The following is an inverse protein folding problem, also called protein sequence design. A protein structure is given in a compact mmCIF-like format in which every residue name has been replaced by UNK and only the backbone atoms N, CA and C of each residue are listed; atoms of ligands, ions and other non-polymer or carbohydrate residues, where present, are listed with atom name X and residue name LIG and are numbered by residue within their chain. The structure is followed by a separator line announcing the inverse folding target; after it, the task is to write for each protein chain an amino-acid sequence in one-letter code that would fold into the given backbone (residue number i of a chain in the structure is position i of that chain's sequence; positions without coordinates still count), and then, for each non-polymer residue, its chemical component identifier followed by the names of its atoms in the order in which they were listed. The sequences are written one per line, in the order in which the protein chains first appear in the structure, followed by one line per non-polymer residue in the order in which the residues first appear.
data_IF_987299595793
#
_entry.id   IF_987299595793
#
_cell.length_a   1.000
_cell.length_b   1.000
_cell.length_c   1.000
_cell.angle_alpha   90.00
_cell.angle_beta   90.00
_cell.angle_gamma   90.00
#
_symmetry.space_group_name_H-M   'P 1'
#
loop_
_entity.id
_entity.type
_entity.pdbx_description
1 polymer ?
#
# COMPACT_ATOMS: atom_id res chain seq x y z
N UNK A 1 -17.15 5.51 -2.85
CA UNK A 1 -17.91 6.03 -2.92
C UNK A 1 -18.33 6.59 -0.92
N UNK A 2 -17.59 7.70 -1.05
CA UNK A 2 -17.87 7.83 0.56
C UNK A 2 -19.25 8.36 1.22
N UNK A 3 -20.17 6.92 1.94
CA UNK A 3 -21.09 7.04 2.74
C UNK A 3 -21.06 7.34 4.33
N UNK A 4 -21.97 7.95 4.75
CA UNK A 4 -21.71 8.01 6.50
C UNK A 4 -22.75 7.06 6.93
N UNK A 5 -22.56 6.21 7.67
CA UNK A 5 -23.50 5.05 8.46
C UNK A 5 -24.35 5.45 9.72
N UNK A 6 -25.52 4.91 9.55
CA UNK A 6 -26.62 5.19 10.36
C UNK A 6 -26.50 3.84 11.56
N UNK A 7 -27.00 3.77 12.54
CA UNK A 7 -27.27 2.59 13.49
C UNK A 7 -28.34 1.97 12.69
N UNK A 8 -29.16 1.97 12.00
CA UNK A 8 -30.13 1.25 11.07
C UNK A 8 -30.03 0.59 9.86
N UNK A 9 -28.45 1.29 9.60
CA UNK A 9 -27.99 0.95 8.12
C UNK A 9 -26.79 -0.64 8.44
N UNK A 10 -27.13 -0.89 9.83
CA UNK A 10 -26.12 -2.04 10.31
C UNK A 10 -27.24 -3.39 10.07
N UNK A 11 -27.03 -4.51 9.01
CA UNK A 11 -27.58 -5.77 9.18
C UNK A 11 -26.57 -6.98 10.07
N UNK A 12 -27.53 -7.37 10.57
CA UNK A 12 -26.82 -8.89 11.51
C UNK A 12 -26.39 -10.24 10.21
N UNK A 13 -25.18 -10.40 10.46
CA UNK A 13 -24.61 -11.34 9.46
C UNK A 13 -23.86 -11.95 10.40
N UNK A 14 -23.97 -13.54 10.06
CA UNK A 14 -23.16 -14.91 10.50
C UNK A 14 -21.53 -14.65 10.14
N UNK A 15 -20.89 -14.56 10.81
CA UNK A 15 -19.07 -14.54 10.32
C UNK A 15 -18.63 -15.43 11.38
N UNK A 16 -17.85 -16.47 10.62
CA UNK A 16 -16.98 -17.64 11.94
C UNK A 16 -18.53 -18.39 12.86
N UNK A 17 -19.51 -18.11 12.80
CA UNK A 17 -19.98 -18.95 14.03
C UNK A 17 -20.84 -17.72 14.87
N UNK A 18 -20.57 -16.35 14.36
CA UNK A 18 -21.14 -15.49 15.81
C UNK A 18 -21.91 -14.27 14.82
N UNK A 19 -22.94 -14.13 15.44
CA UNK A 19 -23.66 -13.06 14.84
C UNK A 19 -23.07 -11.67 15.47
N UNK A 20 -22.58 -10.63 13.92
CA UNK A 20 -21.88 -9.31 13.69
C UNK A 20 -22.80 -8.57 13.02
N UNK A 21 -22.99 -7.13 13.34
CA UNK A 21 -23.38 -6.53 12.78
C UNK A 21 -22.71 -5.85 11.47
N UNK A 22 -23.05 -5.62 10.32
CA UNK A 22 -22.12 -5.46 9.55
C UNK A 22 -23.11 -4.39 8.36
N UNK A 23 -21.90 -3.39 7.59
CA UNK A 23 -22.05 -2.45 6.67
C UNK A 23 -22.62 -3.13 5.45
N UNK A 24 -23.92 -3.52 4.77
CA UNK A 24 -23.73 -4.31 3.46
C UNK A 24 -22.85 -4.07 2.23
N UNK A 25 -22.43 -2.51 2.50
CA UNK A 25 -21.76 -1.79 1.22
C UNK A 25 -20.12 -1.50 1.71
N UNK A 26 -19.57 -2.40 2.74
CA UNK A 26 -18.31 -1.93 3.31
C UNK A 26 -17.83 -3.25 3.20
N UNK A 27 -17.22 -3.54 1.96
CA UNK A 27 -16.45 -4.76 2.03
C UNK A 27 -15.40 -4.94 2.35
N UNK A 28 -14.49 -4.23 3.56
CA UNK A 28 -12.97 -4.37 3.83
C UNK A 28 -13.55 -4.03 5.60
N UNK A 29 -12.77 -5.12 6.18
CA UNK A 29 -12.81 -4.93 7.49
C UNK A 29 -11.88 -3.61 7.83
N UNK A 30 -12.80 -2.87 9.03
CA UNK A 30 -13.03 -1.41 9.12
C UNK A 30 -13.16 -1.07 10.97
N UNK A 31 -12.49 0.23 11.31
CA UNK A 31 -13.41 0.38 12.55
C UNK A 31 -14.86 0.55 11.92
N UNK A 32 -15.28 -0.16 13.15
CA UNK A 32 -16.77 0.19 13.37
C UNK A 32 -17.89 -1.10 12.23
N UNK A 33 -16.72 -1.99 11.57
CA UNK A 33 -17.02 -2.83 10.78
C UNK A 33 -16.55 -4.03 10.46
N UNK A 34 -17.25 -5.54 11.18
CA UNK A 34 -17.55 -5.73 11.88
C UNK A 34 -17.89 -5.22 13.54
N UNK A 35 -19.46 -5.16 13.59
CA UNK A 35 -19.52 -4.48 15.37
C UNK A 35 -20.74 -5.32 15.92
N UNK A 36 -20.27 -5.18 17.56
CA UNK A 36 -21.16 -6.32 17.89
C UNK A 36 -22.74 -5.00 17.99
N UNK A 37 -22.28 -4.24 18.03
CA UNK A 37 -23.41 -2.83 18.61
C UNK A 37 -23.20 -2.07 17.53
N UNK A 38 -24.30 -1.39 17.29
CA UNK A 38 -24.70 -0.34 16.05
C UNK A 38 -24.73 0.80 16.11
N UNK A 39 -24.48 1.55 17.44
CA UNK A 39 -24.67 2.91 17.64
C UNK A 39 -23.10 2.90 17.99
N UNK A 40 -22.18 2.27 19.01
CA UNK A 40 -21.03 2.33 18.35
C UNK A 40 -20.37 2.44 17.34
N UNK A 41 -20.55 1.36 16.42
CA UNK A 41 -19.83 1.25 15.02
C UNK A 41 -20.00 2.30 13.94
N UNK A 42 -21.37 2.60 14.16
CA UNK A 42 -21.70 3.78 13.19
C UNK A 42 -20.77 5.31 13.56
N UNK A 43 -20.50 5.65 15.21
CA UNK A 43 -19.89 6.36 15.36
C UNK A 43 -18.14 6.20 15.06
N UNK A 44 -17.68 4.83 15.01
CA UNK A 44 -16.15 4.73 14.74
C UNK A 44 -16.17 4.64 13.32
N UNK A 45 -16.91 4.17 12.18
CA UNK A 45 -16.94 4.26 10.56
C UNK A 45 -17.39 5.32 10.43
N UNK A 46 -18.06 5.83 10.95
CA UNK A 46 -17.83 7.37 9.92
C UNK A 46 -16.84 8.63 10.96
N UNK A 47 -16.58 8.27 11.70
CA UNK A 47 -14.97 8.80 12.47
C UNK A 47 -14.02 8.32 10.84
N UNK A 48 -13.68 6.92 11.22
CA UNK A 48 -12.90 6.43 9.96
C UNK A 48 -13.30 7.06 8.54
N UNK A 49 -14.47 7.02 8.20
CA UNK A 49 -14.47 7.36 7.04
C UNK A 49 -14.11 9.11 6.56
N UNK A 50 -14.29 10.23 7.82
CA UNK A 50 -13.94 11.30 8.16
C UNK A 50 -12.45 11.24 7.91
N UNK A 51 -11.65 10.33 8.26
CA UNK A 51 -10.14 10.50 8.57
C UNK A 51 -9.55 10.27 6.90
N UNK A 52 -10.58 9.15 6.49
CA UNK A 52 -9.99 8.49 5.38
C UNK A 52 -10.02 9.98 4.26
N UNK A 53 -11.15 10.43 3.82
CA UNK A 53 -11.55 11.91 3.50
C UNK A 53 -10.94 12.71 3.70
N UNK A 54 -10.12 13.27 4.53
CA UNK A 54 -9.39 14.24 5.21
C UNK A 54 -7.63 13.92 4.50
N UNK A 55 -7.44 12.80 4.87
CA UNK A 55 -6.38 12.10 3.93
C UNK A 55 -6.55 11.44 2.93
N UNK A 56 -7.26 12.02 1.84
CA UNK A 56 -7.42 11.72 0.73
C UNK A 56 -8.18 10.69 -0.07
N UNK A 57 -8.78 10.00 0.99
CA UNK A 57 -9.66 8.44 0.11
C UNK A 57 -8.88 7.42 -0.36
N UNK A 58 -7.41 7.69 0.30
CA UNK A 58 -6.61 6.34 -1.02
C UNK A 58 -6.45 5.89 0.59
N UNK A 59 -7.28 4.56 0.32
CA UNK A 59 -6.78 3.38 -0.11
C UNK A 59 -6.45 3.70 -1.70
N UNK A 60 -5.46 4.42 -1.91
CA UNK A 60 -4.75 4.11 -2.68
C UNK A 60 -4.41 2.34 -3.25
N UNK A 61 -4.71 1.34 -4.12
CA UNK A 61 -4.37 0.41 -4.24
C UNK A 61 -2.67 0.89 -3.90
N UNK A 62 -1.92 0.84 -2.90
CA UNK A 62 -0.77 0.63 -3.04
C UNK A 62 0.21 0.32 -4.25
N UNK A 63 0.17 0.80 -4.89
CA UNK A 63 1.41 -0.10 -5.96
C UNK A 63 2.62 0.36 -5.70
N UNK A 64 3.57 -0.24 -4.94
CA UNK A 64 4.74 -0.26 -4.43
C UNK A 64 5.53 -0.41 -5.19
N UNK A 65 5.09 -0.56 -6.64
CA UNK A 65 6.38 -0.81 -7.74
C UNK A 65 6.38 0.96 -8.35
N UNK A 66 5.69 0.95 -8.50
CA UNK A 66 5.34 2.96 -9.02
C UNK A 66 5.60 3.61 -7.87
N UNK A 67 5.08 3.77 -6.93
CA UNK A 67 5.50 4.30 -5.61
C UNK A 67 7.32 4.55 -5.50
N UNK A 68 7.80 3.03 -5.09
CA UNK A 68 9.02 2.99 -5.41
C UNK A 68 9.87 3.23 -6.41
N UNK A 69 9.70 3.65 -7.70
CA UNK A 69 10.14 4.00 -8.59
C UNK A 69 10.04 5.65 -8.77
N UNK A 70 8.64 6.26 -8.67
CA UNK A 70 8.42 7.68 -8.78
C UNK A 70 9.41 7.99 -7.21
N UNK A 71 9.78 7.98 -5.85
CA UNK A 71 10.53 7.72 -4.70
C UNK A 71 12.13 7.71 -5.15
N UNK A 72 12.21 6.96 -5.94
CA UNK A 72 13.67 6.59 -6.54
C UNK A 72 13.68 7.46 -7.58
N UNK A 73 13.39 8.26 -8.50
CA UNK A 73 13.61 9.09 -9.18
C UNK A 73 13.92 10.11 -8.91
N UNK A 74 12.43 10.92 -7.95
CA UNK A 74 12.17 12.34 -7.35
C UNK A 74 13.35 12.59 -6.16
N UNK A 75 13.57 11.48 -5.21
CA UNK A 75 14.31 11.42 -4.41
C UNK A 75 15.61 11.59 -4.23
N UNK A 76 16.45 12.59 -3.60
CA UNK A 76 17.96 12.61 -3.86
C UNK A 76 18.71 11.76 -2.90
N UNK A 77 19.86 11.55 -2.88
CA UNK A 77 20.66 10.76 -1.61
C UNK A 77 20.89 9.24 -2.62
N UNK A 78 21.52 8.77 -1.61
CA UNK A 78 22.69 7.72 -2.21
C UNK A 78 21.52 6.34 -2.12
N UNK A 79 21.09 6.10 -0.87
CA UNK A 79 19.76 5.13 -0.87
C UNK A 79 18.61 4.70 -1.76
N UNK A 80 18.30 6.52 -2.34
CA UNK A 80 17.23 6.28 -3.61
C UNK A 80 17.86 6.02 -4.61
N UNK A 81 19.26 6.35 -4.87
CA UNK A 81 20.08 6.15 -6.19
C UNK A 81 20.20 4.46 -6.25
N UNK A 82 20.68 3.83 -5.30
CA UNK A 82 20.53 2.26 -5.41
C UNK A 82 19.50 1.78 -5.30
N UNK A 83 18.39 2.33 -4.91
CA UNK A 83 17.02 1.72 -4.72
C UNK A 83 16.77 1.89 -6.46
N UNK A 84 17.28 2.51 -7.09
CA UNK A 84 16.98 2.92 -8.64
C UNK A 84 17.50 1.68 -9.27
N UNK A 85 18.87 1.98 -9.16
CA UNK A 85 19.82 0.72 -9.20
C UNK A 85 19.35 -0.90 -9.64
N UNK A 86 18.66 -1.27 -8.07
CA UNK A 86 18.32 -2.52 -7.57
C UNK A 86 16.58 -2.81 -8.00
N UNK A 87 15.83 -1.97 -8.37
CA UNK A 87 14.46 -1.82 -9.23
C UNK A 87 14.62 -2.25 -11.09
N UNK A 88 15.92 -1.67 -11.35
CA UNK A 88 16.10 -2.06 -12.48
C UNK A 88 17.29 -3.01 -12.87
N UNK A 89 18.06 -3.34 -12.16
CA UNK A 89 18.18 -4.46 -11.73
C UNK A 89 17.69 -5.79 -11.78
N UNK A 90 16.65 -5.40 -11.07
CA UNK A 90 15.01 -7.06 -10.84
C UNK A 90 13.98 -7.07 -12.04
N UNK A 91 14.21 -5.71 -12.91
CA UNK A 91 13.80 -5.57 -14.01
C UNK A 91 14.70 -6.81 -15.33
N UNK A 92 15.74 -6.62 -14.81
CA UNK A 92 16.76 -7.28 -15.97
C UNK A 92 16.66 -9.11 -15.30
N UNK A 93 16.16 -9.00 -14.20
CA UNK A 93 16.48 -10.44 -13.91
C UNK A 93 17.82 -10.87 -13.00
N UNK A 94 18.22 -9.70 -12.98
CA UNK A 94 19.89 -9.55 -12.36
C UNK A 94 19.39 -9.80 -10.75
N UNK A 95 18.26 -8.98 -10.02
CA UNK A 95 18.49 -8.86 -8.52
C UNK A 95 16.81 -9.23 -8.42
N UNK A 96 16.80 -9.63 -6.77
CA UNK A 96 15.39 -9.90 -6.18
C UNK A 96 14.97 -9.53 -4.91
N UNK A 97 14.23 -8.38 -5.13
CA UNK A 97 13.81 -8.37 -3.29
C UNK A 97 13.51 -9.56 -1.93
N UNK A 98 14.49 -9.87 -1.14
CA UNK A 98 14.36 -10.86 -0.57
C UNK A 98 13.93 -10.49 0.93
N UNK A 99 13.18 -10.99 2.05
CA UNK A 99 13.04 -11.06 3.20
C UNK A 99 14.55 -11.04 4.19
N UNK A 100 15.47 -11.60 3.39
CA UNK A 100 16.59 -12.55 3.77
C UNK A 100 17.74 -11.28 4.18
N UNK A 101 17.59 -9.98 2.79
CA UNK A 101 18.29 -9.05 2.69
C UNK A 101 17.88 -7.55 3.50
N UNK A 102 16.57 -7.90 4.55
CA UNK A 102 16.01 -6.61 5.07
C UNK A 102 17.03 -6.20 6.01
N UNK A 103 17.91 -7.21 6.55
CA UNK A 103 18.89 -6.01 7.54
C UNK A 103 20.33 -5.30 7.13
N UNK A 104 20.20 -5.78 5.46
CA UNK A 104 21.12 -4.95 4.66
C UNK A 104 20.62 -4.09 4.34
N UNK A 105 19.50 -3.43 4.12
CA UNK A 105 18.43 -2.58 3.49
C UNK A 105 19.20 -0.55 4.50
N UNK A 106 19.56 0.07 3.66
CA UNK A 106 19.51 1.37 4.09
C UNK A 106 17.65 1.63 5.10
N UNK A 107 18.25 2.34 6.09
CA UNK A 107 16.93 2.78 6.63
C UNK A 107 15.81 3.62 6.22
N UNK A 108 16.39 4.41 5.40
CA UNK A 108 15.52 5.15 4.55
C UNK A 108 14.63 4.41 3.37
N UNK A 109 15.06 3.90 2.40
CA UNK A 109 14.35 2.75 1.55
C UNK A 109 13.88 1.78 1.90
N UNK A 110 14.47 1.35 3.13
CA UNK A 110 13.97 -0.08 3.88
C UNK A 110 12.20 -0.95 4.06
N UNK A 111 11.44 0.15 3.89
CA UNK A 111 9.86 0.37 3.63
C UNK A 111 9.74 -0.06 2.68
N UNK A 112 10.24 0.39 1.36
CA UNK A 112 9.71 0.38 0.08
C UNK A 112 10.67 -1.18 -0.26
N UNK A 113 11.76 -1.22 0.17
CA UNK A 113 12.45 -2.64 -0.18
C UNK A 113 11.32 -3.31 0.25
N UNK A 114 11.30 -3.50 1.38
CA UNK A 114 10.03 -4.80 2.09
C UNK A 114 8.84 -4.80 0.88
N UNK A 115 8.01 -3.82 0.60
CA UNK A 115 7.11 -3.58 0.16
C UNK A 115 7.17 -4.58 -1.82
N UNK A 116 8.52 -4.25 -1.89
CA UNK A 116 8.85 -4.59 -3.29
C UNK A 116 8.96 -6.33 -2.89
N UNK A 117 9.60 -6.87 -2.33
CA UNK A 117 9.64 -8.18 -1.79
C UNK A 117 8.12 -9.44 -2.50
N UNK A 118 6.98 -8.64 -2.32
CA UNK A 118 5.68 -9.37 -3.08
C UNK A 118 5.66 -8.74 -4.35
N UNK A 119 6.36 -7.77 -5.00
CA UNK A 119 6.21 -7.28 -6.33
C UNK A 119 7.40 -7.67 -7.52
N UNK A 120 8.27 -8.52 -6.82
CA UNK A 120 8.84 -8.92 -8.21
C UNK A 120 8.58 -9.34 -9.71
N UNK A 121 7.34 -9.57 -9.47
CA UNK A 121 6.89 -10.20 -11.20
C UNK A 121 5.94 -8.91 -11.55
N UNK A 122 5.44 -8.15 -10.58
CA UNK A 122 5.27 -6.33 -11.24
C UNK A 122 6.30 -5.55 -11.64
N UNK A 123 7.43 -5.59 -11.02
CA UNK A 123 8.54 -5.27 -11.38
C UNK A 123 8.77 -5.51 -12.37
N UNK A 124 8.76 -6.50 -13.56
CA UNK A 124 8.91 -7.31 -14.51
C UNK A 124 8.18 -6.21 -15.50
N UNK A 125 6.72 -5.81 -15.38
CA UNK A 125 5.64 -4.90 -15.93
C UNK A 125 5.80 -3.54 -16.27
N UNK A 126 7.14 -3.14 -15.52
CA UNK A 126 7.32 -1.24 -16.03
C UNK A 126 7.89 -1.18 -17.55
N UNK A 127 7.61 0.06 -17.88
CA UNK A 127 7.62 0.39 -18.99
C UNK A 127 8.91 0.55 -19.27
N UNK A 128 9.54 0.54 -20.55
CA UNK A 128 11.12 0.68 -20.85
C UNK A 128 11.89 2.12 -20.41
N UNK A 129 10.54 2.85 -20.55
CA UNK A 129 10.58 4.20 -20.54
C UNK A 129 11.44 4.43 -18.78
N UNK A 130 10.13 4.12 -17.86
CA UNK A 130 10.82 4.33 -16.29
C UNK A 130 11.86 3.26 -16.16
N UNK A 131 12.03 2.49 -16.89
CA UNK A 131 14.05 1.30 -16.47
C UNK A 131 14.42 2.42 -17.13
N UNK A 132 14.42 3.41 -18.36
CA UNK A 132 15.70 3.83 -18.42
C UNK A 132 15.84 5.50 -17.87
N UNK A 133 14.90 5.69 -17.03
CA UNK A 133 14.93 6.63 -16.16
C UNK A 133 15.26 6.12 -14.83
N UNK A 134 15.16 5.40 -14.41
CA UNK A 134 15.88 4.50 -13.10
C UNK A 134 17.42 3.94 -13.31
N UNK A 135 17.85 3.82 -14.81
CA UNK A 135 19.45 3.41 -14.77
C UNK A 135 19.57 4.55 -15.06
N UNK A 136 19.27 5.79 -15.88
CA UNK A 136 20.23 6.79 -15.74
C UNK A 136 20.49 7.70 -14.85
N UNK A 137 19.22 7.30 -13.35
CA UNK A 137 19.37 7.82 -12.19
C UNK A 137 20.32 6.84 -11.36
N UNK A 138 20.03 5.99 -11.74
CA UNK A 138 21.58 4.97 -10.79
C UNK A 138 23.25 5.42 -11.27
N UNK A 139 23.55 5.68 -12.47
CA UNK A 139 24.73 6.63 -12.99
C UNK A 139 25.17 7.69 -12.42
N UNK A 140 23.92 8.41 -11.89
CA UNK A 140 24.31 9.95 -11.27
C UNK A 140 25.19 10.38 -9.77
N UNK A 141 26.65 10.40 -10.03
CA UNK A 141 26.88 10.39 -8.34
C UNK A 141 26.59 11.04 -7.38
#
# INVERSE_FOLDING_TARGET
MQRIAKPSDYVLQDILGRSHYVLPWEDKLCPGNPTDDPESGAVAYNKHMLERAHNGGTALVEDPVSDAVDLALKTPGEAYRALADDISAAYLGRYQFRTDDLDSWPAETKSLRAALVFSNDAIRQLSAKQVMALRFRATQA
#
